data_IF_273939711168
#
_entry.id   IF_273939711168
#
_cell.length_a   1.000
_cell.length_b   1.000
_cell.length_c   1.000
_cell.angle_alpha   90.00
_cell.angle_beta   90.00
_cell.angle_gamma   90.00
#
_symmetry.space_group_name_H-M   'P 1'
#
loop_
_entity.id
_entity.type
_entity.pdbx_description
1 polymer ?
#
# COMPACT_ATOMS: atom_id res chain seq x y z
N UNK A 1 0.75 -4.28 -30.92
CA UNK A 1 0.93 -4.99 -29.31
C UNK A 1 -0.53 -5.63 -29.30
N UNK A 2 -0.08 -6.58 -28.39
CA UNK A 2 -1.28 -7.47 -27.45
C UNK A 2 -0.95 -7.34 -26.18
N UNK A 3 -2.42 -6.99 -25.86
CA UNK A 3 -2.44 -7.09 -24.27
C UNK A 3 -3.40 -8.74 -23.49
N UNK A 4 -3.18 -9.17 -23.23
CA UNK A 4 -3.78 -10.19 -22.48
C UNK A 4 -3.60 -10.38 -21.09
N UNK A 5 -4.22 -11.27 -20.82
CA UNK A 5 -4.28 -11.80 -19.14
C UNK A 5 -2.87 -12.43 -19.09
N UNK A 6 -2.12 -12.78 -17.83
CA UNK A 6 -0.99 -13.33 -17.37
C UNK A 6 -1.57 -14.68 -16.81
N UNK A 7 -0.72 -15.60 -17.14
CA UNK A 7 -1.40 -16.86 -15.94
C UNK A 7 -0.73 -16.91 -15.05
N UNK A 8 -0.95 -16.50 -13.86
CA UNK A 8 -0.82 -16.49 -12.52
C UNK A 8 -0.62 -17.72 -11.86
N UNK A 9 -0.51 -18.86 -12.73
CA UNK A 9 0.08 -20.26 -12.58
C UNK A 9 1.42 -20.71 -13.49
N UNK A 10 1.52 -19.87 -14.28
CA UNK A 10 2.67 -20.14 -15.00
C UNK A 10 3.98 -19.65 -13.85
N UNK A 11 5.00 -20.30 -13.94
CA UNK A 11 6.00 -19.51 -13.44
C UNK A 11 6.99 -18.74 -14.48
N UNK A 12 6.89 -18.89 -15.29
CA UNK A 12 7.94 -18.19 -16.36
C UNK A 12 7.00 -16.97 -16.55
N UNK A 13 5.71 -17.19 -16.68
CA UNK A 13 4.97 -15.53 -17.19
C UNK A 13 4.90 -14.26 -15.98
N UNK A 14 5.38 -14.82 -14.19
CA UNK A 14 5.08 -14.55 -13.45
C UNK A 14 6.71 -14.08 -13.19
N UNK A 15 7.49 -14.33 -13.85
CA UNK A 15 8.98 -13.85 -13.58
C UNK A 15 9.20 -12.75 -14.33
N UNK A 16 8.65 -12.74 -15.66
CA UNK A 16 8.39 -11.95 -16.52
C UNK A 16 7.89 -10.41 -16.18
N UNK A 17 6.30 -10.65 -15.47
CA UNK A 17 5.88 -9.92 -15.23
C UNK A 17 6.12 -8.65 -13.91
N UNK A 18 6.42 -9.64 -12.95
CA UNK A 18 7.79 -9.26 -11.85
C UNK A 18 8.75 -8.60 -12.42
N UNK A 19 9.40 -9.01 -13.47
CA UNK A 19 10.72 -8.22 -14.28
C UNK A 19 10.33 -6.88 -14.76
N UNK A 20 9.12 -6.76 -14.98
CA UNK A 20 8.89 -5.84 -15.64
C UNK A 20 8.13 -4.88 -15.18
N UNK A 21 7.60 -4.94 -13.83
CA UNK A 21 6.90 -4.17 -12.85
C UNK A 21 8.03 -3.42 -11.89
N UNK A 22 8.90 -4.67 -11.28
CA UNK A 22 10.12 -4.13 -10.82
C UNK A 22 11.05 -2.73 -11.25
N UNK A 23 11.63 -3.05 -12.74
CA UNK A 23 12.11 -2.65 -13.62
C UNK A 23 11.34 -0.83 -13.93
N UNK A 24 10.16 -1.02 -13.75
CA UNK A 24 9.15 0.12 -14.08
C UNK A 24 9.30 1.04 -12.50
N UNK A 25 8.41 0.14 -11.57
CA UNK A 25 8.66 0.84 -10.29
C UNK A 25 9.80 0.85 -9.90
N UNK A 26 11.21 0.85 -10.60
CA UNK A 26 12.56 1.19 -10.13
C UNK A 26 12.98 2.39 -10.75
N UNK A 27 12.32 2.61 -12.19
CA UNK A 27 13.06 3.65 -13.05
C UNK A 27 12.95 4.87 -12.47
N UNK A 28 14.11 5.27 -12.11
CA UNK A 28 14.34 6.73 -11.81
C UNK A 28 13.97 6.98 -9.86
N UNK A 29 13.80 6.15 -9.37
CA UNK A 29 13.72 6.02 -7.70
C UNK A 29 14.94 4.78 -7.15
N UNK A 30 15.06 5.54 -6.74
CA UNK A 30 16.76 5.23 -5.92
C UNK A 30 16.35 4.53 -4.74
N UNK A 31 14.80 4.88 -3.97
CA UNK A 31 14.91 4.25 -2.61
C UNK A 31 13.32 3.21 -2.83
N UNK A 32 13.23 2.94 -4.22
CA UNK A 32 12.33 1.57 -4.44
C UNK A 32 12.99 0.45 -3.69
N UNK A 33 11.76 -0.26 -3.29
CA UNK A 33 11.80 -1.23 -2.46
C UNK A 33 10.44 -2.59 -2.59
N UNK A 34 10.90 -3.06 -3.73
CA UNK A 34 10.01 -4.27 -4.55
C UNK A 34 9.94 -5.07 -3.82
N UNK A 35 8.77 -6.58 -3.80
CA UNK A 35 8.72 -7.32 -3.51
C UNK A 35 9.62 -8.59 -4.16
N UNK A 36 9.97 -9.79 -3.34
CA UNK A 36 10.71 -10.70 -3.62
C UNK A 36 9.73 -11.28 -4.71
N UNK A 37 10.35 -11.77 -5.93
CA UNK A 37 9.56 -13.07 -7.09
C UNK A 37 8.92 -14.01 -5.92
N UNK A 38 9.41 -14.38 -5.09
CA UNK A 38 8.62 -15.83 -3.84
C UNK A 38 7.28 -14.83 -3.73
N UNK A 39 7.83 -13.64 -2.58
CA UNK A 39 6.32 -13.12 -2.33
C UNK A 39 5.49 -12.94 -3.54
N UNK A 40 5.76 -11.70 -4.41
CA UNK A 40 4.95 -11.81 -5.47
C UNK A 40 4.27 -13.58 -6.33
N UNK A 41 4.73 -14.44 -6.04
CA UNK A 41 3.91 -15.35 -6.37
C UNK A 41 3.12 -15.59 -5.72
N UNK A 42 2.82 -15.86 -3.91
CA UNK A 42 1.95 -15.82 -3.26
C UNK A 42 1.12 -14.92 -3.31
N UNK A 43 1.33 -14.12 -3.71
CA UNK A 43 0.17 -12.62 -3.85
C UNK A 43 -0.73 -12.78 -4.99
N UNK A 44 0.07 -13.33 -6.26
CA UNK A 44 -0.51 -12.92 -7.41
C UNK A 44 -1.52 -14.39 -7.72
N UNK A 45 -1.50 -15.48 -6.83
CA UNK A 45 -2.18 -16.96 -6.70
C UNK A 45 -3.46 -16.74 -5.52
N UNK A 46 -3.23 -15.36 -5.09
CA UNK A 46 -3.88 -15.27 -4.21
C UNK A 46 -5.51 -15.38 -4.68
N UNK A 47 -6.45 -16.26 -3.95
CA UNK A 47 -7.92 -16.58 -4.33
C UNK A 47 -8.31 -16.28 -2.87
N UNK A 48 -9.16 -15.13 -2.48
CA UNK A 48 -10.05 -14.84 -1.43
C UNK A 48 -11.52 -13.87 -1.32
N UNK A 49 -12.88 -14.59 -0.61
CA UNK A 49 -13.84 -13.89 -1.35
C UNK A 49 -14.24 -12.24 -0.78
N UNK A 50 -12.93 -12.05 -0.08
CA UNK A 50 -13.16 -10.11 -0.43
C UNK A 50 -12.47 -9.34 -1.10
N UNK A 51 -11.24 -10.19 -2.01
CA UNK A 51 -11.02 -9.09 -3.25
C UNK A 51 -11.09 -10.45 -4.01
N UNK A 52 -10.86 -9.51 -5.58
CA UNK A 52 -10.89 -10.33 -7.09
C UNK A 52 -9.45 -9.80 -7.61
N UNK A 53 -8.30 -10.47 -7.76
CA UNK A 53 -7.02 -9.61 -8.10
C UNK A 53 -7.32 -10.12 -9.89
N UNK A 54 -6.54 -9.53 -10.99
CA UNK A 54 -6.54 -10.08 -12.33
C UNK A 54 -4.93 -8.89 -12.49
N UNK A 55 -3.94 -9.72 -13.50
CA UNK A 55 -2.96 -9.10 -13.67
C UNK A 55 -3.21 -9.54 -15.25
N UNK A 56 -2.13 -7.95 -16.34
CA UNK A 56 -2.30 -8.51 -17.61
C UNK A 56 -0.68 -7.56 -18.13
N UNK A 57 -0.58 -8.27 -19.06
CA UNK A 57 0.52 -7.55 -19.64
C UNK A 57 0.48 -7.61 -21.58
N UNK A 58 1.31 -6.15 -21.35
CA UNK A 58 1.59 -5.60 -22.68
C UNK A 58 2.68 -6.08 -23.63
N UNK A 59 2.57 -7.26 -24.37
CA UNK A 59 3.52 -7.75 -26.00
C UNK A 59 4.00 -7.03 -27.00
N UNK A 60 4.92 -7.19 -27.42
CA UNK A 60 5.27 -6.49 -28.79
C UNK A 60 6.37 -7.45 -29.50
N UNK A 61 6.33 -7.75 -30.38
CA UNK A 61 6.86 -9.20 -31.48
C UNK A 61 7.00 -9.89 -29.66
N UNK A 62 6.40 -10.98 -29.03
CA UNK A 62 6.49 -11.58 -28.28
C UNK A 62 6.99 -11.46 -27.32
N UNK A 63 7.44 -9.75 -26.91
CA UNK A 63 8.28 -9.65 -25.68
C UNK A 63 7.47 -8.70 -24.42
N UNK A 64 7.40 -9.49 -23.41
CA UNK A 64 6.65 -8.51 -22.19
C UNK A 64 7.01 -7.32 -22.01
N UNK A 65 6.80 -6.07 -22.15
CA UNK A 65 6.71 -4.87 -22.56
C UNK A 65 6.07 -3.88 -21.08
N UNK A 66 5.02 -4.20 -20.77
CA UNK A 66 4.25 -3.42 -19.70
C UNK A 66 3.50 -4.65 -19.00
N UNK A 67 2.94 -4.19 -17.77
CA UNK A 67 2.21 -5.34 -16.86
C UNK A 67 1.12 -3.72 -16.40
N UNK A 68 0.07 -4.69 -16.13
CA UNK A 68 -1.04 -3.99 -15.34
C UNK A 68 -1.60 -5.00 -14.46
N UNK A 69 -2.05 -4.59 -12.77
CA UNK A 69 -2.90 -5.31 -12.13
C UNK A 69 -4.38 -4.47 -11.99
N UNK A 70 -4.70 -5.28 -11.31
CA UNK A 70 -6.19 -4.77 -11.12
C UNK A 70 -6.85 -5.35 -9.72
N UNK A 71 -7.02 -4.45 -8.63
CA UNK A 71 -7.76 -5.01 -7.30
C UNK A 71 -9.47 -4.73 -7.17
N UNK A 72 -9.97 -5.53 -7.35
CA UNK A 72 -11.16 -5.29 -6.92
C UNK A 72 -11.67 -5.34 -5.54
N UNK A 73 -12.11 -4.96 -4.73
CA UNK A 73 -12.73 -4.92 -3.69
C UNK A 73 -14.22 -5.53 -4.10
N UNK A 74 -14.79 -6.55 -2.53
CA UNK A 74 -15.94 -7.36 -2.99
C UNK A 74 -16.66 -7.45 -2.03
N UNK A 75 -16.20 -6.50 -0.59
CA UNK A 75 -17.02 -6.20 0.51
C UNK A 75 -17.51 -4.78 0.40
N UNK A 76 -16.25 -3.54 0.40
CA UNK A 76 -16.58 -2.26 0.60
C UNK A 76 -15.82 -1.98 -0.56
N UNK A 77 -16.18 -0.38 -0.45
CA UNK A 77 -15.70 0.52 -1.34
C UNK A 77 -16.02 -0.22 -3.27
N UNK A 78 -17.35 -0.90 -3.43
CA UNK A 78 -17.62 -1.47 -4.66
C UNK A 78 -17.58 -0.40 -5.63
N UNK A 79 -17.59 0.57 -5.80
CA UNK A 79 -17.85 1.51 -7.02
C UNK A 79 -16.14 1.95 -7.19
N UNK A 80 -15.13 1.18 -6.58
CA UNK A 80 -13.28 1.81 -7.21
C UNK A 80 -12.94 -0.09 -7.45
N UNK A 81 -11.68 0.34 -8.25
CA UNK A 81 -10.60 -0.64 -8.46
C UNK A 81 -9.53 0.18 -8.04
N UNK A 82 -8.47 -0.65 -7.50
CA UNK A 82 -7.25 -0.35 -7.76
C UNK A 82 -6.49 -0.50 -8.77
N UNK A 83 -5.66 0.28 -9.41
CA UNK A 83 -4.69 -0.94 -10.20
C UNK A 83 -3.27 -0.21 -10.35
N UNK A 84 -2.72 -0.84 -11.16
CA UNK A 84 -0.81 -0.41 -11.48
C UNK A 84 -0.60 -0.35 -12.95
N UNK A 85 -0.05 0.09 -13.31
CA UNK A 85 0.37 0.31 -14.41
C UNK A 85 2.06 0.69 -14.82
N UNK A 86 2.81 -0.56 -15.12
CA UNK A 86 4.23 -0.79 -15.37
C UNK A 86 4.45 -0.32 -17.03
N UNK A 87 5.70 0.16 -17.37
CA UNK A 87 6.39 -0.20 -18.74
C UNK A 87 7.85 0.03 -18.87
N UNK A 88 8.17 -1.38 -19.05
CA UNK A 88 9.81 -1.69 -19.36
C UNK A 88 10.28 -0.46 -19.76
N UNK A 89 11.44 0.23 -19.20
CA UNK A 89 12.07 1.51 -19.18
C UNK A 89 12.60 1.90 -20.60
N UNK A 90 12.95 0.69 -21.44
CA UNK A 90 13.37 0.75 -22.54
C UNK A 90 12.38 0.80 -23.79
N UNK A 91 10.78 0.61 -22.99
CA UNK A 91 9.52 0.49 -24.36
C UNK A 91 8.92 2.04 -23.92
N UNK A 92 9.60 3.03 -22.59
CA UNK A 92 8.71 3.77 -22.38
C UNK A 92 8.09 4.88 -24.17
N UNK A 93 7.28 5.38 -24.10
CA UNK A 93 7.08 6.67 -25.46
C UNK A 93 6.51 5.98 -26.39
N UNK A 94 6.14 4.71 -26.73
CA UNK A 94 5.68 4.21 -27.32
C UNK A 94 4.25 3.68 -27.35
N UNK A 95 3.35 4.39 -26.85
CA UNK A 95 1.82 4.14 -26.38
C UNK A 95 1.32 2.69 -25.66
N UNK A 96 2.70 1.80 -25.13
CA UNK A 96 1.97 0.86 -24.44
C UNK A 96 0.99 1.30 -22.91
N UNK A 97 1.93 2.42 -22.25
CA UNK A 97 0.67 2.72 -21.08
C UNK A 97 0.13 3.38 -21.28
N UNK A 98 -0.79 3.63 -22.36
CA UNK A 98 -1.58 4.48 -22.55
C UNK A 98 -2.73 3.45 -22.95
N UNK A 99 -2.27 2.44 -23.75
CA UNK A 99 -3.07 1.18 -24.32
C UNK A 99 -3.31 0.14 -22.95
N UNK A 100 -2.78 0.15 -21.88
CA UNK A 100 -3.06 -0.50 -20.68
C UNK A 100 -3.82 0.62 -19.97
N UNK A 101 -3.74 1.68 -19.92
CA UNK A 101 -4.55 2.81 -18.86
C UNK A 101 -5.80 2.14 -19.98
N UNK A 102 -6.23 2.40 -21.30
CA UNK A 102 -7.64 1.76 -21.93
C UNK A 102 -7.79 0.43 -21.22
N UNK A 103 -7.16 -0.34 -21.59
CA UNK A 103 -8.01 -1.92 -21.13
C UNK A 103 -8.56 -1.83 -19.32
N UNK A 104 -7.50 -1.20 -18.55
CA UNK A 104 -7.81 -0.93 -16.92
C UNK A 104 -9.56 -0.19 -17.11
N UNK A 105 -9.64 0.79 -17.85
CA UNK A 105 -10.71 1.44 -18.01
C UNK A 105 -12.27 0.49 -18.51
N UNK A 106 -11.57 -0.37 -19.59
CA UNK A 106 -12.26 -1.38 -19.82
C UNK A 106 -12.85 -2.34 -18.74
N UNK A 107 -12.08 -2.92 -18.44
CA UNK A 107 -12.16 -4.05 -17.04
C UNK A 107 -13.27 -3.05 -16.23
N UNK A 108 -13.00 -1.51 -15.64
CA UNK A 108 -13.70 -1.28 -14.85
C UNK A 108 -15.19 -0.87 -15.14
N UNK A 109 -15.84 -0.69 -16.39
CA UNK A 109 -16.47 -0.69 -17.01
C UNK A 109 -17.82 -2.02 -17.13
N UNK A 110 -16.76 -3.00 -17.15
CA UNK A 110 -17.17 -4.22 -17.81
C UNK A 110 -17.71 -4.87 -15.77
N UNK A 111 -17.20 -4.22 -14.85
CA UNK A 111 -17.05 -4.95 -13.46
C UNK A 111 -18.09 -3.79 -12.67
N UNK A 112 -18.63 -3.10 -13.39
CA UNK A 112 -19.45 -1.25 -12.84
C UNK A 112 -18.91 -0.70 -11.89
N UNK A 113 -17.07 -0.56 -12.14
CA UNK A 113 -16.44 0.74 -11.12
C UNK A 113 -16.38 1.54 -11.67
N UNK A 114 -16.09 2.85 -11.29
CA UNK A 114 -16.67 4.00 -11.74
C UNK A 114 -15.12 5.02 -10.98
N UNK A 115 -14.17 4.23 -10.69
CA UNK A 115 -13.32 5.38 -9.72
C UNK A 115 -11.93 4.06 -9.83
N UNK A 116 -10.95 4.13 -10.49
CA UNK A 116 -9.44 4.03 -10.23
C UNK A 116 -9.04 4.54 -9.66
N UNK A 117 -7.98 3.75 -8.58
CA UNK A 117 -6.90 4.21 -7.29
C UNK A 117 -5.56 3.61 -8.25
N UNK A 118 -5.31 4.26 -7.93
CA UNK A 118 -3.77 4.34 -7.93
C UNK A 118 -2.73 4.53 -7.21
N UNK A 119 -1.65 4.53 -6.14
CA UNK A 119 -0.80 5.07 -5.84
C UNK A 119 1.03 5.11 -6.90
N UNK A 120 1.37 6.07 -6.79
CA UNK A 120 2.86 6.39 -7.32
C UNK A 120 3.85 6.63 -6.41
N UNK A 121 5.29 6.63 -6.83
CA UNK A 121 5.91 7.45 -6.01
C UNK A 121 7.48 7.95 -6.83
N UNK A 122 8.15 9.30 -6.48
CA UNK A 122 8.46 9.81 -7.09
C UNK A 122 9.98 10.50 -6.47
N UNK A 123 11.24 10.91 -6.40
CA UNK A 123 11.84 11.44 -5.79
C UNK A 123 11.39 13.05 -5.12
N UNK A 124 11.70 13.52 -4.59
CA UNK A 124 11.06 14.40 -3.56
C UNK A 124 11.35 15.92 -4.39
N UNK A 125 12.32 15.52 -5.13
CA UNK A 125 13.29 16.84 -5.71
C UNK A 125 12.47 17.19 -7.53
N UNK A 126 12.14 15.72 -8.01
CA UNK A 126 11.37 15.48 -9.05
C UNK A 126 9.79 15.50 -9.12
N UNK A 127 9.15 16.19 -7.91
CA UNK A 127 7.96 16.27 -7.62
C UNK A 127 7.00 17.09 -8.72
N UNK A 128 7.67 17.79 -9.54
CA UNK A 128 6.79 18.68 -10.40
C UNK A 128 7.09 18.49 -11.61
N UNK A 129 7.68 17.24 -12.05
CA UNK A 129 8.40 16.94 -14.00
C UNK A 129 8.69 15.79 -13.88
N UNK A 130 8.38 14.73 -13.00
CA UNK A 130 8.39 12.83 -12.84
C UNK A 130 7.84 12.51 -13.58
N UNK A 131 8.01 11.68 -14.73
CA UNK A 131 7.25 11.32 -16.20
C UNK A 131 6.01 10.12 -15.21
N UNK A 132 6.11 9.99 -13.91
CA UNK A 132 4.84 9.03 -13.88
C UNK A 132 3.85 10.38 -13.40
N UNK A 133 3.85 11.52 -12.98
CA UNK A 133 3.02 12.33 -12.79
C UNK A 133 2.51 13.01 -14.18
N UNK A 134 3.42 13.21 -14.95
CA UNK A 134 3.04 13.80 -16.68
C UNK A 134 2.33 12.66 -17.40
N UNK A 135 2.67 11.25 -16.95
CA UNK A 135 1.95 10.32 -17.65
C UNK A 135 0.48 9.92 -16.62
N UNK A 136 0.49 10.14 -15.88
CA UNK A 136 -1.09 10.12 -14.94
C UNK A 136 -1.84 11.17 -15.62
N UNK A 137 -1.31 12.41 -15.23
CA UNK A 137 -2.54 13.66 -16.20
C UNK A 137 -2.59 13.58 -17.13
N UNK A 138 -1.56 13.20 -18.32
CA UNK A 138 -1.95 13.03 -19.52
C UNK A 138 -2.93 11.74 -19.85
N UNK A 139 -3.39 10.54 -19.13
CA UNK A 139 -4.26 9.79 -18.86
C UNK A 139 -5.39 10.82 -18.19
N UNK A 140 -5.56 12.12 -17.71
CA UNK A 140 -6.85 12.24 -17.15
C UNK A 140 -6.95 11.74 -15.84
N UNK A 141 -5.69 11.07 -14.81
CA UNK A 141 -5.60 10.87 -13.55
C UNK A 141 -5.82 12.32 -13.04
N UNK A 142 -5.88 12.41 -11.75
CA UNK A 142 -6.10 13.77 -10.70
C UNK A 142 -5.32 13.30 -9.78
N UNK A 143 -4.15 14.01 -8.83
CA UNK A 143 -3.69 14.16 -7.45
C UNK A 143 -4.76 13.81 -6.29
N UNK A 144 -5.55 13.11 -5.52
CA UNK A 144 -6.27 13.18 -4.62
C UNK A 144 -5.54 13.17 -3.37
N UNK A 145 -4.78 12.80 -3.21
CA UNK A 145 -3.99 13.22 -1.80
C UNK A 145 -2.06 12.86 -2.18
N UNK A 146 -1.37 14.06 -1.87
CA UNK A 146 -0.13 13.73 -1.91
C UNK A 146 0.34 12.98 -0.37
N UNK A 147 1.04 12.06 -0.31
CA UNK A 147 2.35 11.31 0.73
C UNK A 147 3.11 11.40 0.61
N UNK A 148 3.79 11.04 1.48
CA UNK A 148 5.59 11.49 2.01
C UNK A 148 6.41 10.46 2.17
N UNK A 149 6.99 9.43 1.09
CA UNK A 149 7.57 8.15 1.41
C UNK A 149 8.99 8.57 2.54
N UNK A 150 9.03 8.12 3.19
CA UNK A 150 10.47 8.53 4.46
C UNK A 150 10.87 7.34 4.76
N UNK A 151 12.20 7.70 5.14
CA UNK A 151 12.94 6.46 5.13
C UNK A 151 13.95 6.85 6.46
N UNK A 152 13.56 6.08 7.84
CA UNK A 152 14.77 5.70 8.69
C UNK A 152 15.87 5.17 8.67
N UNK A 153 17.08 5.32 9.20
CA UNK A 153 18.60 5.06 8.92
C UNK A 153 18.16 3.93 10.29
N UNK A 154 18.55 2.72 10.34
CA UNK A 154 18.98 1.86 11.12
C UNK A 154 20.32 1.47 11.34
N UNK A 155 21.10 1.07 12.59
CA UNK A 155 20.09 1.41 13.90
C UNK A 155 19.75 2.78 14.20
N UNK A 156 18.54 3.23 15.11
CA UNK A 156 18.50 4.73 15.83
C UNK A 156 19.23 4.35 17.05
N UNK A 157 19.73 5.67 17.47
CA UNK A 157 20.40 5.95 18.18
C UNK A 157 19.73 5.39 19.39
N UNK A 158 20.08 4.18 20.32
CA UNK A 158 19.24 4.13 21.44
C UNK A 158 19.35 4.97 22.74
N UNK A 159 20.23 6.05 22.89
CA UNK A 159 19.83 7.78 23.70
C UNK A 159 18.90 8.41 22.93
N UNK A 160 18.94 8.36 21.39
CA UNK A 160 17.43 9.39 21.21
C UNK A 160 16.26 8.33 21.93
N UNK A 161 15.85 6.87 21.50
CA UNK A 161 14.86 6.41 21.77
C UNK A 161 15.21 6.06 23.38
N UNK A 162 15.94 6.32 24.12
CA UNK A 162 15.40 6.10 25.47
C UNK A 162 14.88 7.61 25.89
N UNK A 163 15.13 8.44 25.57
CA UNK A 163 15.06 10.15 25.64
C UNK A 163 13.42 10.21 24.89
N UNK A 164 13.48 9.82 23.92
CA UNK A 164 12.13 10.06 23.43
C UNK A 164 11.06 9.11 24.47
N UNK A 165 11.22 8.15 25.16
CA UNK A 165 10.15 7.22 25.98
C UNK A 165 10.16 7.90 26.71
N UNK A 166 11.17 8.26 27.51
CA UNK A 166 11.28 8.96 28.87
C UNK A 166 10.27 9.86 28.74
N UNK A 167 10.16 10.73 27.64
CA UNK A 167 9.55 12.31 28.01
C UNK A 167 7.60 11.60 27.48
N UNK A 168 7.40 10.80 26.93
CA UNK A 168 6.71 10.48 26.98
C UNK A 168 5.59 9.40 28.25
N UNK A 169 6.63 8.69 28.72
CA UNK A 169 6.14 8.01 30.12
C UNK A 169 4.94 8.82 30.73
N UNK A 170 5.14 9.97 31.51
CA UNK A 170 4.37 10.72 32.29
C UNK A 170 2.80 10.64 31.52
N UNK A 171 2.96 10.80 30.06
CA UNK A 171 1.49 10.93 29.52
C UNK A 171 0.63 9.55 29.18
N UNK A 172 0.92 8.51 29.90
CA UNK A 172 0.82 7.18 29.37
C UNK A 172 0.37 6.02 30.44
N UNK A 173 0.75 6.71 31.73
CA UNK A 173 1.02 6.17 32.57
C UNK A 173 -0.14 4.96 33.38
N UNK A 174 -1.26 4.85 32.73
CA UNK A 174 -2.03 4.19 32.52
C UNK A 174 -2.66 3.15 31.74
N UNK A 175 -1.59 3.12 31.07
CA UNK A 175 -1.78 2.11 29.79
C UNK A 175 -0.36 1.27 29.71
N UNK A 176 -0.65 0.39 29.37
CA UNK A 176 0.30 -1.03 28.95
C UNK A 176 0.53 -1.18 27.58
N UNK A 177 1.76 -0.75 27.56
CA UNK A 177 2.47 -0.62 26.00
C UNK A 177 3.49 -2.00 25.84
N UNK A 178 3.27 -2.79 24.88
CA UNK A 178 3.24 -4.18 24.51
C UNK A 178 3.78 -4.22 23.48
N UNK A 179 5.08 -5.22 23.06
CA UNK A 179 5.63 -5.26 21.67
C UNK A 179 5.31 -6.94 21.40
N UNK A 180 4.54 -7.37 20.33
CA UNK A 180 4.86 -9.00 19.85
C UNK A 180 5.50 -9.37 18.76
N UNK A 181 5.60 -10.55 18.53
CA UNK A 181 5.96 -10.91 17.33
C UNK A 181 5.30 -11.97 16.82
N UNK A 182 5.39 -11.88 15.23
CA UNK A 182 4.58 -13.41 14.29
C UNK A 182 3.27 -12.67 14.80
N UNK A 183 2.29 -12.95 16.01
CA UNK A 183 0.56 -13.14 15.67
C UNK A 183 0.95 -11.77 17.53
N UNK A 184 -0.65 -11.85 17.26
CA UNK A 184 -1.11 -11.25 18.65
C UNK A 184 -1.67 -11.82 19.48
N UNK A 185 -1.55 -12.35 20.81
CA UNK A 185 -2.79 -12.64 21.79
C UNK A 185 -4.35 -12.69 21.43
N UNK A 186 -5.18 -13.97 21.17
CA UNK A 186 -6.34 -14.09 20.86
C UNK A 186 -7.39 -12.80 21.50
N UNK A 187 -7.09 -12.74 22.83
CA UNK A 187 -8.05 -11.40 23.62
C UNK A 187 -7.90 -10.22 23.16
N UNK A 188 -6.44 -9.96 21.85
CA UNK A 188 -6.38 -8.44 21.85
C UNK A 188 -6.82 -8.40 20.28
N UNK A 189 -6.83 -9.67 19.87
CA UNK A 189 -7.33 -9.35 18.03
C UNK A 189 -8.35 -9.02 17.92
N UNK A 190 -9.78 -8.70 18.59
CA UNK A 190 -10.81 -8.16 18.65
C UNK A 190 -10.48 -6.66 18.66
N UNK A 191 -9.92 -6.06 19.53
CA UNK A 191 -9.24 -4.86 19.43
C UNK A 191 -8.58 -3.98 18.54
N UNK A 192 -7.80 -5.01 18.43
CA UNK A 192 -6.93 -4.44 17.43
C UNK A 192 -7.53 -4.35 15.92
N UNK A 193 -8.13 -5.01 15.55
CA UNK A 193 -9.18 -5.62 14.09
C UNK A 193 -10.43 -4.43 14.21
N UNK A 194 -10.93 -3.88 15.61
CA UNK A 194 -11.90 -2.85 15.18
C UNK A 194 -11.47 -1.55 15.32
N UNK A 195 -9.62 -1.20 15.97
CA UNK A 195 -9.25 0.18 15.78
C UNK A 195 -8.56 -0.04 14.22
N UNK A 196 -7.99 -1.26 13.49
CA UNK A 196 -7.22 -1.22 12.75
C UNK A 196 -8.08 -0.33 11.12
N UNK A 197 -9.66 -0.76 11.65
CA UNK A 197 -10.40 -0.76 10.60
C UNK A 197 -11.01 0.55 10.66
N UNK A 198 -10.45 1.39 11.49
CA UNK A 198 -10.76 3.21 11.64
C UNK A 198 -9.55 3.85 10.85
N UNK A 199 -8.36 3.01 10.33
CA UNK A 199 -7.36 3.62 10.05
C UNK A 199 -7.90 4.43 8.28
N UNK A 200 -8.45 3.98 7.64
CA UNK A 200 -8.60 4.90 6.67
C UNK A 200 -9.52 5.42 6.50
N UNK A 201 -10.53 5.87 8.24
CA UNK A 201 -11.17 6.50 8.08
C UNK A 201 -10.40 7.79 9.00
N UNK A 202 -9.74 7.83 9.90
CA UNK A 202 -8.97 8.47 10.85
C UNK A 202 -7.65 9.25 10.25
N UNK A 203 -7.34 8.34 9.17
CA UNK A 203 -6.13 9.21 8.17
C UNK A 203 -6.48 10.29 7.18
N UNK A 204 -5.80 11.16 6.77
CA UNK A 204 -6.22 11.87 6.07
C UNK A 204 -5.88 11.26 4.32
N UNK A 205 -7.13 11.15 3.74
CA UNK A 205 -7.21 10.82 2.33
C UNK A 205 -7.84 11.17 1.25
N UNK A 206 -7.73 12.88 1.50
CA UNK A 206 -7.41 13.99 0.53
C UNK A 206 -9.03 13.75 0.07
N UNK A 207 -8.82 13.42 -1.49
CA UNK A 207 -10.43 13.70 -2.38
C UNK A 207 -10.98 12.10 -2.80
N UNK A 208 -10.02 11.17 -1.89
CA UNK A 208 -10.88 9.59 -2.25
C UNK A 208 -11.43 9.76 -0.64
N UNK A 209 -12.47 9.28 -1.11
CA UNK A 209 -13.59 8.87 0.31
C UNK A 209 -13.72 7.07 0.22
N UNK A 210 -13.20 7.22 1.37
CA UNK A 210 -12.85 5.84 1.59
C UNK A 210 -14.00 4.86 2.29
N UNK A 211 -14.81 4.00 2.35
CA UNK A 211 -15.42 3.23 3.55
C UNK A 211 -14.21 2.73 4.09
N UNK A 212 -14.57 2.51 5.67
CA UNK A 212 -14.00 1.35 6.71
C UNK A 212 -13.91 0.45 6.57
N UNK A 213 -12.58 0.12 6.96
CA UNK A 213 -12.49 -1.37 6.37
C UNK A 213 -13.25 -2.56 7.03
N UNK A 214 -13.42 -3.54 6.22
CA UNK A 214 -14.12 -4.38 7.12
C UNK A 214 -13.22 -5.68 7.65
N UNK A 215 -12.34 -5.70 8.35
CA UNK A 215 -11.18 -6.28 8.80
C UNK A 215 -11.68 -6.97 10.10
N UNK A 216 -12.07 -8.57 10.16
CA UNK A 216 -12.70 -9.15 11.09
C UNK A 216 -11.39 -10.09 12.01
N UNK A 217 -11.53 -10.49 12.94
CA UNK A 217 -10.22 -11.59 13.67
C UNK A 217 -10.15 -12.82 12.90
N UNK A 218 -11.43 -13.43 12.31
CA UNK A 218 -11.08 -14.51 11.33
C UNK A 218 -10.13 -14.20 9.82
N UNK A 219 -10.45 -12.47 9.07
CA UNK A 219 -9.47 -12.38 7.78
C UNK A 219 -8.34 -12.25 8.44
N UNK A 220 -7.82 -11.22 9.87
CA UNK A 220 -6.84 -10.95 10.52
C UNK A 220 -5.89 -12.30 10.26
N UNK A 221 -6.18 -12.89 10.90
CA UNK A 221 -5.75 -14.86 10.92
C UNK A 221 -5.47 -14.87 10.22
N UNK A 222 -5.85 -15.01 8.76
CA UNK A 222 -5.69 -15.48 7.34
C UNK A 222 -4.67 -14.72 6.90
N UNK A 223 -4.82 -12.84 6.63
CA UNK A 223 -3.72 -12.13 6.45
C UNK A 223 -2.14 -12.45 7.29
N UNK A 224 -2.21 -12.90 8.78
CA UNK A 224 -1.38 -12.90 9.41
C UNK A 224 -0.60 -14.76 9.08
N UNK A 225 -1.70 -15.26 8.59
CA UNK A 225 -1.11 -16.85 8.17
C UNK A 225 0.10 -16.70 6.51
N UNK A 226 -0.72 -15.87 5.92
CA UNK A 226 -0.12 -15.26 4.82
C UNK A 226 1.11 -14.58 4.57
N UNK A 227 1.26 -13.49 5.59
CA UNK A 227 2.71 -13.02 6.00
C UNK A 227 3.63 -14.37 6.15
N UNK A 228 2.82 -15.21 6.67
CA UNK A 228 3.92 -16.03 7.47
C UNK A 228 4.24 -16.97 6.12
N UNK A 229 3.59 -17.10 5.46
CA UNK A 229 3.95 -17.63 4.18
C UNK A 229 4.79 -17.22 3.20
N UNK A 230 4.99 -16.20 2.95
CA UNK A 230 5.52 -14.92 2.56
C UNK A 230 6.92 -15.22 3.06
N UNK A 231 7.06 -15.48 4.63
CA UNK A 231 8.24 -15.71 5.38
C UNK A 231 8.34 -14.53 5.77
N UNK A 232 7.46 -13.16 5.81
CA UNK A 232 7.81 -11.98 6.61
C UNK A 232 7.70 -12.17 8.20
N UNK A 233 8.01 -11.58 8.45
CA UNK A 233 8.05 -11.02 10.53
C UNK A 233 7.13 -10.11 10.65
N UNK A 234 6.34 -10.19 11.14
CA UNK A 234 5.58 -8.92 11.95
C UNK A 234 5.96 -8.57 13.24
N UNK A 235 6.21 -7.74 13.50
CA UNK A 235 6.38 -6.89 14.60
C UNK A 235 5.25 -5.81 15.30
N UNK A 236 4.20 -6.27 16.09
CA UNK A 236 3.56 -5.25 16.65
C UNK A 236 3.52 -4.49 18.05
N UNK A 237 3.50 -3.30 17.92
CA UNK A 237 3.08 -2.75 19.29
C UNK A 237 2.38 -1.92 19.82
N UNK A 238 1.35 -2.52 20.96
CA UNK A 238 0.23 -1.95 20.87
C UNK A 238 0.49 -1.57 22.70
N UNK A 239 -0.75 0.00 22.23
CA UNK A 239 -1.29 0.47 23.54
C UNK A 239 -2.28 -0.13 24.35
N UNK A 240 -2.32 -0.51 25.50
CA UNK A 240 -3.44 -1.46 25.94
C UNK A 240 -4.41 -0.72 27.20
N UNK A 241 -4.81 -0.43 27.30
CA UNK A 241 -5.81 0.11 28.45
C UNK A 241 -5.96 -0.84 29.61
N UNK A 242 -6.99 0.14 30.81
CA UNK A 242 -7.05 -0.41 32.23
C UNK A 242 -7.88 -1.72 32.06
N UNK A 243 -9.01 -1.76 30.90
CA UNK A 243 -9.52 -2.51 30.36
C UNK A 243 -9.04 -4.09 29.84
N UNK A 244 -8.08 -3.79 29.20
CA UNK A 244 -7.66 -4.82 28.74
C UNK A 244 -7.74 -4.38 26.84
N UNK A 245 -7.99 -3.95 26.15
CA UNK A 245 -8.38 -3.28 25.38
C UNK A 245 -7.00 -2.35 24.54
N UNK A 246 -7.16 -2.79 23.34
CA UNK A 246 -5.85 -2.00 22.66
C UNK A 246 -6.56 -0.84 21.56
N UNK A 247 -5.71 0.19 22.61
CA UNK A 247 -6.27 1.46 22.27
C UNK A 247 -5.51 2.79 20.88
N UNK A 248 -4.41 1.89 20.89
CA UNK A 248 -2.95 2.30 19.75
C UNK A 248 -2.46 1.04 18.86
N UNK A 249 -1.74 1.12 17.92
CA UNK A 249 -0.92 0.24 17.16
C UNK A 249 0.14 0.99 16.80
N UNK A 250 1.22 0.15 16.62
CA UNK A 250 1.84 0.34 15.35
C UNK A 250 2.48 -1.21 14.99
N UNK A 251 2.55 -0.96 13.03
CA UNK A 251 3.31 -2.48 12.67
C UNK A 251 4.80 -2.11 12.16
N UNK A 252 5.52 -3.46 12.44
CA UNK A 252 6.92 -3.23 11.36
C UNK A 252 7.10 -4.78 11.06
N UNK A 253 6.74 -4.43 9.44
CA UNK A 253 6.46 -5.77 8.59
C UNK A 253 8.53 -5.88 8.48
N UNK A 254 8.95 -7.16 8.53
CA UNK A 254 10.81 -7.31 8.14
C UNK A 254 9.99 -8.42 6.57
N UNK A 255 10.12 -8.11 5.40
CA UNK A 255 10.09 -8.95 4.25
C UNK A 255 11.39 -10.44 4.70
N UNK A 256 11.24 -11.12 3.77
CA UNK A 256 12.30 -12.14 4.01
C UNK A 256 13.85 -11.45 3.56
N UNK A 257 14.98 -12.64 4.34
CA UNK A 257 16.10 -12.08 3.83
C UNK A 257 16.20 -12.44 2.26
N UNK A 258 17.14 -11.75 1.82
CA UNK A 258 17.83 -10.66 1.99
C UNK A 258 18.00 -9.02 1.64
N UNK A 259 16.13 -9.26 1.86
CA UNK A 259 16.01 -7.86 1.90
C UNK A 259 16.21 -6.87 3.04
N UNK A 260 17.02 -5.95 2.80
CA UNK A 260 17.28 -4.87 4.12
C UNK A 260 16.93 -3.93 4.89
N UNK A 261 15.42 -4.10 4.16
CA UNK A 261 14.33 -2.85 4.29
C UNK A 261 13.54 -3.86 5.95
N UNK A 262 12.37 -2.53 6.04
CA UNK A 262 11.53 -3.00 7.49
C UNK A 262 10.39 -1.97 6.85
N UNK A 263 9.20 -2.79 6.86
CA UNK A 263 7.97 -1.59 6.50
C UNK A 263 7.29 -1.26 7.53
N UNK A 264 7.22 -0.24 7.88
CA UNK A 264 6.19 0.58 9.06
C UNK A 264 4.97 0.91 8.12
N UNK A 265 3.38 -0.24 8.56
CA UNK A 265 2.60 0.06 8.31
C UNK A 265 1.69 0.61 9.10
N UNK A 266 0.50 0.52 9.61
CA UNK A 266 -0.71 1.78 10.25
C UNK A 266 -0.05 2.01 11.64
N UNK A 267 -0.38 3.28 11.64
CA UNK A 267 0.40 3.63 13.15
C UNK A 267 -0.84 4.76 13.50
N UNK A 268 -1.85 3.49 14.70
CA UNK A 268 -3.00 4.49 14.82
C UNK A 268 -3.18 4.44 16.19
N UNK A 269 -3.06 5.65 16.99
CA UNK A 269 -4.18 5.85 18.37
C UNK A 269 -5.67 6.23 17.80
N UNK A 270 -6.56 5.49 18.90
CA UNK A 270 -8.21 5.89 18.93
C UNK A 270 -8.66 7.21 19.37
N UNK A 271 -9.40 7.56 18.80
CA UNK A 271 -9.72 9.18 19.10
C UNK A 271 -10.14 9.62 20.35
N UNK A 272 -10.78 9.14 20.75
CA UNK A 272 -10.94 9.03 22.73
C UNK A 272 -9.72 9.13 23.29
N UNK A 273 -8.21 7.93 22.92
CA UNK A 273 -7.20 8.02 23.67
C UNK A 273 -5.86 9.03 23.19
N UNK A 274 -6.48 10.06 22.31
CA UNK A 274 -5.74 10.63 21.97
C UNK A 274 -5.62 11.85 23.27
N UNK A 275 -3.75 12.42 22.68
CA UNK A 275 -3.24 13.40 23.80
C UNK A 275 -2.78 12.70 25.14
N UNK A 276 -2.59 11.69 25.02
CA UNK A 276 -1.97 10.74 25.83
C UNK A 276 -0.25 10.24 25.26
N UNK A 277 0.39 10.98 24.07
CA UNK A 277 1.39 10.86 22.86
C UNK A 277 1.38 8.89 23.09
N UNK A 278 0.41 8.51 22.85
CA UNK A 278 0.50 6.86 22.57
C UNK A 278 1.53 6.03 21.17
N UNK A 279 1.28 7.10 20.36
CA UNK A 279 1.37 7.07 18.93
C UNK A 279 3.03 6.89 19.11
N UNK A 280 3.73 8.11 19.64
CA UNK A 280 5.08 8.21 19.95
C UNK A 280 5.85 7.05 20.65
N UNK A 281 4.94 6.61 22.09
CA UNK A 281 5.42 5.62 22.72
C UNK A 281 5.14 4.03 22.15
N UNK A 282 4.17 3.92 20.91
CA UNK A 282 4.43 2.72 20.44
C UNK A 282 5.35 2.52 19.23
N UNK A 283 5.75 3.45 18.60
CA UNK A 283 6.88 3.67 17.52
C UNK A 283 8.24 3.54 18.41
N UNK A 284 8.40 3.86 19.54
CA UNK A 284 9.55 4.54 19.94
C UNK A 284 9.62 2.58 20.62
N UNK A 285 8.73 2.35 21.46
CA UNK A 285 9.00 0.44 21.62
C UNK A 285 8.81 -0.19 20.87
N UNK A 286 8.29 -0.49 19.53
CA UNK A 286 8.63 -1.03 18.42
C UNK A 286 9.72 -1.11 17.64
N UNK A 287 10.57 -0.09 17.58
CA UNK A 287 12.35 0.47 16.94
C UNK A 287 13.07 -0.06 18.43
N UNK A 288 12.87 0.09 19.50
CA UNK A 288 13.47 -0.95 20.09
C UNK A 288 13.43 -2.31 20.37
N UNK A 289 12.33 -2.68 19.93
CA UNK A 289 12.28 -3.85 20.04
C UNK A 289 12.98 -5.01 18.37
N UNK A 290 12.79 -4.43 17.73
CA UNK A 290 13.62 -4.04 16.10
C UNK A 290 15.00 -4.19 16.52
N UNK A 291 15.49 -3.49 17.64
CA UNK A 291 16.95 -3.37 17.87
C UNK A 291 17.54 -4.54 18.71
N UNK A 292 16.76 -4.85 19.53
CA UNK A 292 16.73 -6.23 20.18
C UNK A 292 16.76 -7.18 19.81
N UNK A 293 16.36 -7.71 18.85
CA UNK A 293 15.71 -8.19 17.84
C UNK A 293 17.38 -8.98 16.70
N UNK A 294 17.98 -7.70 16.56
CA UNK A 294 19.18 -7.90 16.24
C UNK A 294 19.35 -8.35 14.70
N UNK A 295 18.34 -7.81 14.08
CA UNK A 295 17.72 -7.94 12.69
C UNK A 295 18.73 -7.81 11.66
N UNK A 296 19.95 -6.99 11.71
CA UNK A 296 20.81 -6.50 10.69
C UNK A 296 20.39 -5.75 9.60
N UNK A 297 19.05 -5.23 9.84
CA UNK A 297 18.04 -4.30 8.70
C UNK A 297 18.78 -2.90 8.97
N UNK A 298 18.62 -2.54 7.35
CA UNK A 298 19.40 -0.57 7.83
C UNK A 298 18.46 0.01 7.33
N UNK A 299 16.99 0.26 7.17
CA UNK A 299 16.54 1.24 7.17
C UNK A 299 14.70 0.81 7.53
N UNK A 300 13.85 1.72 7.81
CA UNK A 300 12.62 1.43 7.96
C UNK A 300 12.42 2.72 6.83
N UNK A 301 10.99 1.98 6.01
CA UNK A 301 10.20 2.83 5.07
C UNK A 301 8.62 2.62 5.72
N UNK A 302 8.00 3.74 5.51
CA UNK A 302 6.77 4.91 6.08
C UNK A 302 6.14 5.33 4.80
N UNK A 303 5.08 5.63 4.71
CA UNK A 303 4.41 6.44 4.42
C UNK A 303 3.45 7.31 4.91
N UNK A 304 3.28 8.80 4.66
CA UNK A 304 2.15 8.87 5.61
C UNK A 304 1.29 10.50 5.00
N UNK A 305 0.26 10.83 4.46
CA UNK A 305 -0.11 12.08 4.14
C UNK A 305 0.38 13.47 4.50
N UNK A 306 0.95 14.28 3.77
CA UNK A 306 2.07 15.18 3.83
C UNK A 306 1.25 16.36 5.08
N UNK A 307 -0.31 16.02 4.82
CA UNK A 307 -1.09 16.99 6.14
C UNK A 307 -1.44 16.74 7.15
N UNK A 308 -0.83 15.45 7.24
CA UNK A 308 -0.89 14.40 9.06
C UNK A 308 0.60 15.20 10.09
N UNK A 309 0.62 16.03 10.18
CA UNK A 309 1.44 17.11 10.72
C UNK A 309 1.54 16.37 12.32
N UNK A 310 0.80 15.75 13.22
CA UNK A 310 1.03 15.18 13.93
C UNK A 310 1.88 13.70 14.16
N UNK A 311 1.43 13.04 13.07
CA UNK A 311 2.38 11.70 12.34
C UNK A 311 3.75 12.16 11.91
N UNK A 312 3.99 13.64 11.03
CA UNK A 312 5.04 13.81 10.62
C UNK A 312 6.27 14.25 11.41
N UNK A 313 5.21 15.19 12.52
CA UNK A 313 6.56 15.40 14.11
C UNK A 313 6.72 14.21 14.63
N UNK A 314 5.85 13.39 14.48
CA UNK A 314 6.48 12.08 15.50
C UNK A 314 7.86 11.21 14.66
N UNK A 315 7.28 11.05 13.09
CA UNK A 315 8.66 11.29 12.38
C UNK A 315 9.84 11.52 12.34
N UNK A 316 9.80 12.34 12.20
CA UNK A 316 10.83 13.91 11.66
C UNK A 316 11.40 13.42 12.93
N UNK A 317 11.27 13.36 14.46
CA UNK A 317 11.75 13.16 15.98
C UNK A 317 12.43 12.05 15.74
N UNK A 318 11.78 11.33 15.32
CA UNK A 318 12.59 9.89 15.34
C UNK A 318 13.36 9.22 14.51
N UNK A 319 13.52 10.66 13.58
CA UNK A 319 15.23 10.31 12.32
C UNK A 319 14.52 10.32 10.72
N UNK A 320 12.91 10.20 11.02
CA UNK A 320 12.76 9.96 9.25
C UNK A 320 13.38 10.64 9.11
N UNK A 321 13.81 10.70 7.53
CA UNK A 321 13.85 11.94 6.28
C UNK A 321 12.72 11.27 4.72
N UNK A 322 12.36 12.75 4.80
CA UNK A 322 11.37 12.76 3.25
C UNK A 322 12.39 12.14 1.86
N UNK A 323 12.22 11.13 1.20
CA UNK A 323 12.52 10.68 -0.03
C UNK A 323 12.01 10.78 -1.59
N UNK A 324 10.82 10.43 -1.25
CA UNK A 324 9.87 10.48 -2.45
C UNK A 324 8.51 11.23 -2.07
N UNK A 325 7.98 11.58 -2.86
CA UNK A 325 6.64 12.08 -3.30
C UNK A 325 5.67 10.64 -3.90
N UNK A 326 5.21 10.78 -3.07
CA UNK A 326 3.87 9.09 -3.09
C UNK A 326 2.56 9.93 -3.33
N UNK A 327 2.04 10.04 -4.64
CA UNK A 327 1.02 10.71 -4.58
C UNK A 327 -0.18 9.56 -4.74
N UNK A 328 -1.51 8.94 -4.26
CA UNK A 328 -2.56 8.34 -4.57
C UNK A 328 -3.26 9.45 -5.83
N UNK A 329 -3.37 8.97 -7.21
CA UNK A 329 -4.08 9.03 -7.98
C UNK A 329 -5.65 8.51 -8.21
N UNK A 330 -6.44 9.48 -8.44
CA UNK A 330 -7.77 8.81 -9.18
C UNK A 330 -7.87 9.16 -10.67
N UNK A 331 -8.81 8.23 -11.28
CA UNK A 331 -9.18 8.42 -12.42
C UNK A 331 -10.59 8.08 -12.00
N UNK A 332 -12.12 9.00 -12.62
CA UNK A 332 -13.17 9.00 -12.69
C UNK A 332 -13.36 8.39 -14.23
N UNK A 333 -14.40 7.69 -14.60
CA UNK A 333 -15.01 6.92 -15.79
C UNK A 333 -16.54 7.48 -15.50
N UNK A 334 -17.07 7.99 -16.55
CA UNK A 334 -18.35 7.85 -16.84
C UNK A 334 -18.87 6.74 -17.24
N UNK A 335 -19.90 5.55 -16.20
CA UNK A 335 -20.76 4.35 -16.22
C UNK A 335 -21.50 4.63 -17.72
N UNK A 336 -22.32 5.69 -17.84
CA UNK A 336 -22.98 5.98 -19.38
C UNK A 336 -22.72 6.00 -20.37
N UNK A 337 -21.25 6.37 -20.80
CA UNK A 337 -20.91 6.38 -21.74
C UNK A 337 -20.70 5.40 -22.81
N UNK A 338 -20.57 4.36 -22.41
CA UNK A 338 -20.74 2.52 -22.73
C UNK A 338 -21.92 2.21 -23.38
N UNK A 339 -23.24 2.69 -22.64
CA UNK A 339 -24.45 2.18 -23.20
C UNK A 339 -24.53 3.17 -25.02
N UNK A 340 -24.06 3.95 -25.00
CA UNK A 340 -24.01 4.65 -26.14
C UNK A 340 -23.33 4.28 -27.25
N UNK A 341 -22.52 3.41 -27.40
CA UNK A 341 -21.49 2.58 -28.20
C UNK A 341 -22.45 0.95 -28.48
N UNK A 342 -22.67 0.75 -27.57
CA UNK A 342 -23.78 -0.37 -27.68
C UNK A 342 -25.03 -0.69 -28.57
N UNK A 343 -25.93 0.65 -28.24
CA UNK A 343 -26.95 0.96 -28.45
C UNK A 343 -26.81 1.33 -30.54
N UNK A 344 -25.43 2.36 -30.83
CA UNK A 344 -25.15 2.52 -32.11
C UNK A 344 -25.13 1.12 -33.07
N UNK A 345 -24.68 0.19 -32.28
CA UNK A 345 -24.08 -1.13 -33.32
C UNK A 345 -25.68 -2.11 -33.33
N UNK A 346 -26.41 -1.64 -33.18
CA UNK A 346 -27.77 -2.66 -32.41
C UNK A 346 -28.99 -1.73 -33.49
N UNK A 347 -28.33 -0.81 -34.06
CA UNK A 347 -29.60 0.15 -35.14
C UNK A 347 -29.51 -0.21 -36.02
N UNK A 348 -27.77 -0.27 -36.66
CA UNK A 348 -27.10 -0.41 -38.21
C UNK A 348 -27.63 -2.08 -38.26
N UNK A 349 -27.92 -3.15 -37.67
CA UNK A 349 -27.93 -4.43 -38.53
C UNK A 349 -29.36 -4.94 -38.60
N UNK A 350 -30.30 -3.49 -38.80
CA UNK A 350 -31.66 -4.02 -39.02
C UNK A 350 -31.78 -3.09 -40.03
N UNK A 351 -31.75 -2.99 -41.30
CA UNK A 351 -31.99 -2.65 -42.57
C UNK A 351 -31.33 -2.85 -43.20
N UNK A 352 -31.36 -4.40 -43.70
CA UNK A 352 -31.08 -4.64 -45.16
C UNK A 352 -32.15 -6.19 -45.36
#
# INVERSE_FOLDING_TARGET
>A
MDIRQVNVFDDSEIEHFHAVTERAEAFERPHHSGWSLDEAKIELRRQVPTERSEVWAAYVEGTMVGAMSLWFPLLDNLTKCWGDVGVDPDHRRRGVGSALVAQIVTRMAQDGRTTMVTESAYPFDRREDHPYLRFAEANGFTVAIDEIRRILPLPVDPTLLQTIAAEAAPHHTDYRIASFVASLPDELVASYCALSNQLGVDAPTGDVDFEAESMTPELWLEHVAKEKEMGRTRLSTLAIDGTGTAVAYTDLILPPEPNADVWQWGTLVHREHRGHRLGTAVKVRNLQQLAAAGSGRTRVLTCNAETNHHMVDINVRLGFEAVEVAPMFELRIDATANERTEGVAQVSASTT
#
